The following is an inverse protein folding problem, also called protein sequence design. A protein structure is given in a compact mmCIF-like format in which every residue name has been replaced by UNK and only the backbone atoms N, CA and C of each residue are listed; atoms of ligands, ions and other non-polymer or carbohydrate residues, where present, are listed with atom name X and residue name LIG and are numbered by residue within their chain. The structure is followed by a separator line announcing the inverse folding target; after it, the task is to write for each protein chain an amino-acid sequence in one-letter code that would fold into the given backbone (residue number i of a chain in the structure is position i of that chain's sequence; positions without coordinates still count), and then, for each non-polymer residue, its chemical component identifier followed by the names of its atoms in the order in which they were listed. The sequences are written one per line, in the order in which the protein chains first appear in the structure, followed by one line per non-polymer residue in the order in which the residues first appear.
data_IF_992948556361
#
_entry.id   IF_992948556361
#
_cell.length_a   1.000
_cell.length_b   1.000
_cell.length_c   1.000
_cell.angle_alpha   90.00
_cell.angle_beta   90.00
_cell.angle_gamma   90.00
#
_symmetry.space_group_name_H-M   'P 1'
#
loop_
_entity.id
_entity.type
_entity.pdbx_description
1 polymer ?
#
# COMPACT_ATOMS: atom_id res chain seq x y z
N UNK A 1 4.41 -23.85 -10.18
CA UNK A 1 4.20 -22.77 -9.02
C UNK A 1 3.71 -21.76 -10.21
N UNK A 2 2.00 -21.03 -9.72
CA UNK A 2 1.27 -20.59 -10.84
C UNK A 2 1.52 -18.98 -10.18
N UNK A 3 1.93 -18.45 -10.94
CA UNK A 3 2.08 -17.03 -11.25
C UNK A 3 0.94 -16.40 -11.91
N UNK A 4 0.59 -15.60 -11.15
CA UNK A 4 -1.35 -15.20 -11.94
C UNK A 4 -0.97 -13.57 -11.39
N UNK A 5 -1.26 -12.66 -13.01
CA UNK A 5 -1.20 -11.20 -13.07
C UNK A 5 -1.92 -10.71 -13.68
N UNK A 6 -2.89 -10.22 -13.51
CA UNK A 6 -4.06 -9.00 -13.59
C UNK A 6 -3.82 -7.58 -13.88
N UNK A 7 -4.19 -7.14 -14.74
CA UNK A 7 -4.09 -5.50 -14.78
C UNK A 7 -5.38 -4.94 -14.56
N UNK A 8 -5.52 -4.11 -13.94
CA UNK A 8 -6.82 -3.57 -13.23
C UNK A 8 -7.11 -2.16 -13.49
N UNK A 9 -7.52 -2.13 -15.32
CA UNK A 9 -7.66 -0.42 -15.62
C UNK A 9 -9.37 0.61 -15.04
N UNK A 10 -10.27 -0.43 -14.01
CA UNK A 10 -11.31 -0.05 -13.84
C UNK A 10 -11.48 -0.67 -12.74
N UNK A 11 -12.60 -0.27 -12.07
CA UNK A 11 -13.29 -0.61 -10.79
C UNK A 11 -13.52 -1.88 -10.58
N UNK A 12 -12.53 -2.92 -9.66
CA UNK A 12 -12.91 -4.48 -9.77
C UNK A 12 -12.36 -4.94 -8.43
N UNK A 13 -13.01 -5.95 -8.07
CA UNK A 13 -12.61 -7.00 -7.12
C UNK A 13 -12.05 -8.26 -7.11
N UNK A 14 -11.10 -8.77 -6.37
CA UNK A 14 -10.27 -9.97 -7.16
C UNK A 14 -10.23 -10.47 -6.03
N UNK A 15 -10.26 -12.44 -6.00
CA UNK A 15 -9.79 -12.71 -4.70
C UNK A 15 -8.89 -13.47 -5.26
N UNK A 16 -8.32 -13.59 -4.40
CA UNK A 16 -7.04 -14.96 -4.37
C UNK A 16 -7.62 -15.56 -3.53
N UNK A 17 -6.57 -17.18 -4.21
CA UNK A 17 -7.26 -18.13 -3.06
C UNK A 17 -5.88 -18.31 -1.92
N UNK A 18 -4.52 -18.40 -2.37
CA UNK A 18 -3.53 -18.80 -1.81
C UNK A 18 -2.36 -17.36 -1.60
N UNK A 19 -2.53 -16.27 -0.21
CA UNK A 19 -1.94 -15.28 0.48
C UNK A 19 -1.08 -15.37 1.31
N UNK A 20 0.14 -15.44 1.16
CA UNK A 20 1.14 -15.34 2.52
C UNK A 20 1.81 -14.03 2.87
N UNK A 21 2.32 -13.04 1.64
CA UNK A 21 2.37 -11.71 1.88
C UNK A 21 1.72 -10.97 1.24
N UNK A 22 1.37 -9.84 1.89
CA UNK A 22 0.79 -8.59 1.00
C UNK A 22 2.08 -7.52 0.66
N UNK A 23 2.04 -7.03 -0.09
CA UNK A 23 2.82 -5.70 -0.66
C UNK A 23 2.37 -5.22 -1.66
N UNK A 24 1.94 -3.76 -0.96
CA UNK A 24 1.28 -2.66 -1.99
C UNK A 24 2.00 -1.39 -2.19
N UNK A 25 2.01 -1.02 -2.94
CA UNK A 25 2.72 0.13 -3.39
C UNK A 25 1.80 1.50 -4.21
N UNK A 26 1.88 2.04 -3.66
CA UNK A 26 0.79 3.14 -4.18
C UNK A 26 1.52 4.51 -4.11
N UNK A 27 1.31 5.40 -5.58
CA UNK A 27 1.83 6.45 -5.36
C UNK A 27 0.78 7.59 -4.81
N UNK A 28 -0.58 7.37 -5.27
CA UNK A 28 -1.30 8.83 -4.90
C UNK A 28 -2.87 8.05 -4.96
N UNK A 29 -4.01 8.24 -3.57
CA UNK A 29 -4.97 7.83 -2.99
C UNK A 29 -4.94 7.21 -1.62
N UNK A 30 -5.48 6.00 -1.95
CA UNK A 30 -5.50 5.60 -0.38
C UNK A 30 -5.78 3.87 -0.48
N UNK A 31 -4.92 3.46 0.40
CA UNK A 31 -4.80 2.12 0.30
C UNK A 31 -5.53 1.51 1.68
N UNK A 32 -6.37 1.13 2.16
CA UNK A 32 -7.18 0.24 3.24
C UNK A 32 -7.19 -1.16 3.80
N UNK A 33 -6.21 -1.57 4.33
CA UNK A 33 -5.91 -2.92 4.81
C UNK A 33 -6.44 -3.67 6.02
N UNK A 34 -7.17 -4.44 5.80
CA UNK A 34 -8.07 -4.85 7.15
C UNK A 34 -7.88 -6.27 7.08
N UNK A 35 -7.37 -6.68 8.97
CA UNK A 35 -7.02 -8.20 8.43
C UNK A 35 -8.45 -8.67 9.46
N UNK A 36 -8.57 -9.51 8.00
CA UNK A 36 -10.37 -10.35 9.29
C UNK A 36 -9.42 -11.31 9.72
N UNK A 37 -9.81 -11.74 11.26
CA UNK A 37 -9.70 -12.80 11.73
C UNK A 37 -10.57 -14.24 11.60
N UNK A 38 -11.74 -13.72 10.79
CA UNK A 38 -12.06 -14.94 10.46
C UNK A 38 -11.93 -15.99 9.05
N UNK A 39 -11.04 -14.97 8.21
CA UNK A 39 -10.70 -15.63 7.30
C UNK A 39 -9.18 -16.45 7.18
N UNK A 40 -9.48 -17.39 7.04
CA UNK A 40 -8.36 -18.80 7.18
C UNK A 40 -7.01 -18.64 5.98
N UNK A 41 -7.44 -18.28 5.19
CA UNK A 41 -6.32 -18.14 3.49
C UNK A 41 -6.90 -17.16 2.56
N UNK A 42 -5.90 -16.53 1.89
CA UNK A 42 -6.34 -15.99 0.60
C UNK A 42 -6.26 -14.57 0.95
N UNK A 43 -6.60 -13.66 0.05
CA UNK A 43 -6.78 -11.82 0.27
C UNK A 43 -8.05 -12.03 -0.81
N UNK A 44 -8.62 -10.67 -0.28
CA UNK A 44 -9.56 -10.04 -1.60
C UNK A 44 -9.01 -8.45 -1.48
N UNK A 45 -9.07 -8.24 -2.81
CA UNK A 45 -8.19 -6.97 -3.00
C UNK A 45 -10.11 -6.46 -4.08
N UNK A 46 -10.52 -5.60 -3.36
CA UNK A 46 -11.39 -4.03 -3.86
C UNK A 46 -10.17 -2.97 -4.34
N UNK A 47 -10.92 -2.74 -6.24
CA UNK A 47 -10.28 -1.66 -6.34
C UNK A 47 -11.74 -0.58 -6.79
N UNK A 48 -11.79 -0.04 -5.83
CA UNK A 48 -13.32 0.84 -6.25
C UNK A 48 -12.79 2.46 -7.19
N UNK A 49 -11.88 3.03 -7.10
CA UNK A 49 -11.02 3.70 -7.81
C UNK A 49 -9.42 3.45 -8.58
N UNK A 50 -9.48 3.56 -10.06
CA UNK A 50 -7.75 3.63 -10.45
C UNK A 50 -8.17 4.99 -11.78
N UNK A 51 -6.90 5.64 -11.87
CA UNK A 51 -7.16 6.62 -12.92
C UNK A 51 -6.23 5.39 -14.11
N UNK A 52 -6.13 6.53 -15.26
CA UNK A 52 -6.12 6.98 -16.78
C UNK A 52 -4.23 5.32 -16.58
N UNK A 53 -3.67 5.55 -15.60
CA UNK A 53 -2.91 4.32 -15.49
C UNK A 53 -3.02 3.24 -14.56
N UNK A 54 -3.21 1.73 -15.31
CA UNK A 54 -3.73 0.93 -14.92
C UNK A 54 -2.85 0.25 -13.53
N UNK A 55 -3.66 -0.01 -12.71
CA UNK A 55 -2.75 -0.74 -11.40
C UNK A 55 -2.57 -2.37 -11.65
N UNK A 56 -0.95 -2.84 -11.43
CA UNK A 56 -0.49 -4.25 -11.69
C UNK A 56 -1.22 -4.73 -10.31
N UNK A 57 -1.81 -5.80 -10.37
CA UNK A 57 -1.78 -7.22 -9.31
C UNK A 57 -0.73 -8.44 -10.31
N UNK A 58 -0.10 -9.08 -9.19
CA UNK A 58 0.84 -9.90 -9.13
C UNK A 58 0.66 -10.96 -7.94
N UNK A 59 0.62 -12.40 -8.03
CA UNK A 59 1.00 -13.35 -6.99
C UNK A 59 1.63 -14.16 -7.68
N UNK A 60 3.09 -14.32 -6.88
CA UNK A 60 4.14 -15.01 -7.04
C UNK A 60 4.50 -15.49 -6.11
N UNK A 61 4.39 -16.98 -5.95
CA UNK A 61 4.40 -17.95 -4.86
C UNK A 61 3.92 -17.08 -3.11
N UNK A 62 2.83 -17.06 -3.40
CA UNK A 62 1.96 -16.85 -2.49
C UNK A 62 2.10 -15.12 -1.50
N UNK A 63 2.75 -14.22 -2.94
CA UNK A 63 2.95 -13.05 -2.58
C UNK A 63 2.27 -12.20 -3.27
N UNK A 64 1.07 -12.03 -2.77
CA UNK A 64 0.29 -10.91 -3.83
C UNK A 64 0.99 -9.18 -3.58
N UNK A 65 1.56 -8.54 -4.73
CA UNK A 65 1.75 -7.50 -4.81
C UNK A 65 1.01 -6.55 -5.30
N UNK A 66 0.59 -5.46 -5.19
CA UNK A 66 -0.27 -4.29 -5.56
C UNK A 66 0.07 -3.33 -6.21
N UNK A 67 0.22 -2.68 -7.15
CA UNK A 67 0.86 -1.58 -7.86
C UNK A 67 1.29 -1.24 -8.77
N UNK A 68 1.62 -0.08 -8.89
CA UNK A 68 2.43 0.25 -10.41
C UNK A 68 3.52 0.12 -11.23
N UNK A 69 3.43 -0.65 -12.28
CA UNK A 69 4.63 -1.45 -12.85
C UNK A 69 5.58 -0.33 -12.73
N UNK A 70 6.66 0.23 -12.36
CA UNK A 70 7.68 1.07 -12.31
C UNK A 70 8.82 0.34 -13.29
N UNK A 71 8.83 -0.94 -13.68
CA UNK A 71 9.95 -1.55 -14.36
C UNK A 71 10.43 -1.47 -15.39
N UNK A 72 9.36 -0.29 -16.37
CA UNK A 72 9.96 0.37 -17.50
C UNK A 72 10.88 1.35 -17.60
N UNK A 73 12.10 1.69 -18.31
CA UNK A 73 12.97 2.53 -18.39
C UNK A 73 12.25 3.94 -18.11
N UNK A 74 10.98 4.36 -18.09
CA UNK A 74 9.58 5.15 -17.88
C UNK A 74 9.79 5.45 -16.52
N UNK A 75 9.88 4.93 -15.14
CA UNK A 75 9.93 5.16 -14.01
C UNK A 75 11.11 5.68 -13.41
N UNK A 76 12.56 5.63 -14.39
CA UNK A 76 13.44 6.83 -14.26
C UNK A 76 13.41 7.81 -14.66
N UNK A 77 12.63 8.32 -15.91
CA UNK A 77 11.84 9.52 -16.74
C UNK A 77 11.12 10.08 -16.05
N UNK A 78 9.78 9.56 -15.56
CA UNK A 78 9.09 10.15 -14.88
C UNK A 78 9.45 10.88 -13.49
N UNK A 79 10.67 10.65 -12.94
CA UNK A 79 11.47 10.28 -11.66
C UNK A 79 11.97 12.03 -11.95
N UNK A 80 12.35 12.06 -13.44
CA UNK A 80 12.93 13.74 -13.68
C UNK A 80 12.25 14.90 -14.25
N UNK A 81 10.70 14.34 -14.72
CA UNK A 81 9.72 14.76 -15.28
C UNK A 81 8.36 15.18 -14.24
N UNK A 82 8.10 15.02 -13.15
CA UNK A 82 6.99 15.42 -12.53
C UNK A 82 5.89 15.04 -13.07
N UNK A 83 5.47 14.03 -13.65
CA UNK A 83 3.80 13.79 -14.34
C UNK A 83 3.38 13.30 -13.13
N UNK A 84 3.79 13.51 -11.58
CA UNK A 84 3.14 12.68 -10.30
C UNK A 84 1.64 12.85 -10.58
N UNK A 85 0.46 13.46 -11.04
CA UNK A 85 -0.33 13.63 -10.59
C UNK A 85 -1.55 13.02 -11.25
N UNK A 86 -1.00 11.96 -11.93
CA UNK A 86 -2.00 10.85 -12.59
C UNK A 86 -2.28 9.74 -12.04
N UNK A 87 -1.02 9.26 -10.97
CA UNK A 87 -1.16 7.55 -11.04
C UNK A 87 -1.69 7.72 -8.99
N UNK A 88 -3.60 7.86 -9.23
CA UNK A 88 -3.91 7.52 -8.35
C UNK A 88 -4.80 6.24 -7.88
N UNK A 89 -4.95 5.67 -7.14
CA UNK A 89 -6.02 4.73 -7.00
C UNK A 89 -6.48 4.63 -5.31
N UNK A 90 -7.52 4.36 -5.06
CA UNK A 90 -8.60 4.12 -4.09
C UNK A 90 -8.86 2.33 -4.44
N UNK A 91 -7.76 1.57 -2.91
CA UNK A 91 -7.71 -0.10 -2.94
C UNK A 91 -8.00 -0.31 -1.75
N UNK A 92 -8.76 -1.58 -1.26
CA UNK A 92 -8.97 -2.23 0.10
C UNK A 92 -8.65 -3.47 -0.08
N UNK A 93 -8.10 -4.05 1.11
CA UNK A 93 -7.21 -5.57 0.79
C UNK A 93 -7.91 -6.07 2.08
N UNK A 94 -8.58 -7.04 1.99
CA UNK A 94 -9.08 -8.03 3.33
C UNK A 94 -7.65 -9.06 3.24
N UNK A 95 -7.32 -9.46 4.13
CA UNK A 95 -6.50 -10.84 4.04
C UNK A 95 -6.99 -11.20 5.98
N UNK A 96 -5.99 -12.75 5.93
CA UNK A 96 -5.89 -13.26 7.44
C UNK A 96 -5.19 -12.23 7.90
N UNK A 97 -5.23 -12.16 9.73
CA UNK A 97 -4.43 -11.21 10.29
C UNK A 97 -3.35 -11.88 10.32
N UNK A 98 -3.23 -13.11 10.28
CA UNK A 98 -1.78 -13.99 10.43
C UNK A 98 -0.33 -13.45 9.43
N UNK A 99 -1.34 -12.73 8.35
CA UNK A 99 -0.27 -12.76 7.04
C UNK A 99 0.70 -11.36 7.37
N UNK A 100 1.65 -11.21 6.68
CA UNK A 100 2.54 -10.11 6.97
C UNK A 100 2.10 -9.38 5.86
N UNK A 101 2.34 -7.82 6.33
CA UNK A 101 2.15 -6.45 4.90
C UNK A 101 3.32 -5.76 4.82
N UNK A 102 3.76 -5.10 3.85
CA UNK A 102 4.14 -4.27 3.77
C UNK A 102 3.34 -3.21 2.60
N UNK A 103 3.75 -2.10 3.08
CA UNK A 103 2.30 -1.30 2.39
C UNK A 103 3.80 0.10 2.12
N UNK A 104 3.50 0.70 0.95
CA UNK A 104 4.76 1.06 0.77
C UNK A 104 3.74 2.67 -0.38
N UNK A 105 3.74 3.87 0.48
CA UNK A 105 3.12 5.05 -0.60
C UNK A 105 3.92 6.04 -0.62
N UNK A 106 3.80 6.63 -1.34
CA UNK A 106 4.76 8.34 -1.95
C UNK A 106 3.75 9.33 -1.20
N UNK A 107 2.40 9.39 -1.44
CA UNK A 107 1.73 10.39 -1.13
C UNK A 107 0.13 9.87 -0.79
N UNK A 108 -0.02 8.53 -1.01
CA UNK A 108 -1.44 8.05 -0.37
C UNK A 108 -1.23 7.86 0.89
N UNK A 109 -2.56 7.87 0.97
CA UNK A 109 -2.92 7.42 2.56
C UNK A 109 -2.82 6.29 2.64
N UNK A 110 -2.85 5.69 3.87
CA UNK A 110 -2.66 4.61 3.92
C UNK A 110 -2.90 4.24 5.61
N UNK A 111 -3.96 2.87 6.05
CA UNK A 111 -5.01 2.66 6.80
C UNK A 111 -4.46 0.76 6.99
N UNK A 112 -4.05 0.47 7.89
CA UNK A 112 -4.19 -0.73 8.55
C UNK A 112 -4.64 -1.39 9.78
N UNK A 113 -5.78 -1.84 9.79
CA UNK A 113 -6.63 -2.50 10.76
C UNK A 113 -6.33 -3.79 11.25
N UNK A 114 -6.21 -4.24 12.52
CA UNK A 114 -6.52 -6.18 12.94
C UNK A 114 -5.60 -6.90 12.89
N UNK A 115 -4.48 -6.57 12.35
CA UNK A 115 -3.18 -6.96 11.86
C UNK A 115 -3.00 -8.09 12.73
N UNK A 116 -2.51 -9.28 13.02
CA UNK A 116 -1.18 -10.12 14.16
C UNK A 116 0.03 -10.43 13.84
N UNK A 117 0.15 -10.30 12.28
CA UNK A 117 1.41 -10.18 12.15
C UNK A 117 2.31 -8.96 11.89
N UNK A 118 2.96 -9.55 11.46
CA UNK A 118 4.53 -7.93 11.28
C UNK A 118 4.05 -7.00 9.90
N UNK A 119 3.49 -5.94 9.88
CA UNK A 119 3.23 -4.80 9.60
C UNK A 119 4.74 -3.86 9.41
N UNK A 120 5.00 -3.40 7.87
CA UNK A 120 5.92 -2.59 7.60
C UNK A 120 4.69 -1.76 6.48
N UNK A 121 4.76 -0.16 7.31
CA UNK A 121 3.85 0.48 6.27
C UNK A 121 5.56 1.77 6.06
N UNK A 122 5.67 1.79 5.16
CA UNK A 122 6.56 3.30 4.76
C UNK A 122 5.72 4.19 3.56
N UNK A 123 5.92 5.35 4.39
CA UNK A 123 5.16 6.80 3.65
C UNK A 123 6.19 7.49 3.14
N UNK A 124 5.79 8.51 2.61
CA UNK A 124 6.55 9.56 2.05
C UNK A 124 5.64 10.84 2.72
N UNK A 125 5.03 11.57 2.28
CA UNK A 125 4.25 12.64 2.70
C UNK A 125 2.94 12.21 2.99
N UNK A 126 2.55 11.12 2.47
CA UNK A 126 0.86 10.47 2.89
C UNK A 126 0.64 10.41 4.26
N UNK A 127 -0.61 10.46 4.70
CA UNK A 127 -1.06 9.71 6.00
C UNK A 127 -1.56 8.78 6.43
N UNK A 128 -0.42 7.89 7.48
CA UNK A 128 -0.73 6.58 7.72
C UNK A 128 -1.33 6.57 8.99
N UNK A 129 -2.13 5.66 9.32
CA UNK A 129 -3.39 5.12 10.48
C UNK A 129 -2.76 3.44 10.88
N UNK A 130 -2.52 3.24 11.53
CA UNK A 130 -2.39 1.38 11.83
C UNK A 130 -2.70 1.60 13.01
N UNK A 131 -4.01 1.05 13.55
CA UNK A 131 -4.73 -0.18 14.56
C UNK A 131 -4.92 -1.00 14.37
N UNK A 132 -5.23 -1.61 15.76
CA UNK A 132 -5.74 -3.12 16.04
C UNK A 132 -4.87 -3.88 16.30
N UNK A 133 -3.14 -3.70 15.34
CA UNK A 133 -1.87 -4.40 15.73
C UNK A 133 -1.43 -4.99 17.35
N UNK A 134 -1.38 -6.55 16.89
CA UNK A 134 -1.01 -7.14 18.16
C UNK A 134 0.57 -7.66 18.03
N UNK A 135 0.93 -7.69 16.60
CA UNK A 135 2.43 -8.23 16.29
C UNK A 135 3.65 -7.07 15.85
N UNK A 136 4.10 -6.88 15.56
CA UNK A 136 5.11 -5.82 15.37
C UNK A 136 4.63 -4.68 14.01
N UNK A 137 4.64 -3.61 14.55
CA UNK A 137 4.21 -2.27 13.63
C UNK A 137 5.30 -1.74 13.17
N UNK A 138 6.21 -1.86 12.29
CA UNK A 138 6.76 -0.75 11.61
C UNK A 138 6.48 0.27 10.54
N UNK A 139 6.45 1.50 11.28
CA UNK A 139 6.32 2.71 10.26
C UNK A 139 7.27 3.46 9.98
N UNK A 140 7.69 3.65 8.94
CA UNK A 140 8.94 4.59 8.56
C UNK A 140 8.26 5.86 7.49
N UNK A 141 9.02 6.49 7.74
CA UNK A 141 8.12 7.85 7.02
C UNK A 141 9.66 8.78 6.44
N UNK A 142 9.69 8.48 4.57
CA UNK A 142 10.64 9.06 4.37
C UNK A 142 10.43 10.16 4.37
N UNK A 143 10.63 11.17 5.62
CA UNK A 143 11.26 12.34 5.40
C UNK A 143 12.14 13.29 4.13
N UNK A 144 11.64 13.76 3.06
CA UNK A 144 12.59 15.14 3.16
C UNK A 144 12.57 15.93 4.16
N UNK A 145 13.96 16.77 4.13
CA UNK A 145 13.94 17.79 4.93
C UNK A 145 12.75 18.17 5.50
N UNK A 146 12.65 17.77 6.72
CA UNK A 146 11.54 18.40 7.34
C UNK A 146 12.07 19.25 8.17
N UNK A 147 12.09 20.54 7.97
CA UNK A 147 12.42 21.93 8.66
C UNK A 147 11.54 21.67 10.04
N UNK A 148 11.85 21.34 10.96
CA UNK A 148 11.25 21.56 12.22
C UNK A 148 11.56 22.66 12.98
N UNK A 149 10.53 23.67 12.88
CA UNK A 149 11.14 25.13 13.83
C UNK A 149 10.07 24.84 14.85
N UNK A 150 11.11 24.52 15.99
CA UNK A 150 10.95 24.86 16.99
C UNK A 150 10.45 26.13 17.73
N UNK A 151 9.20 26.66 17.98
CA UNK A 151 8.99 27.80 18.53
C UNK A 151 9.14 27.44 19.75
N UNK A 152 9.87 27.81 20.61
CA UNK A 152 10.15 27.77 21.54
C UNK A 152 9.38 28.89 22.54
N UNK A 153 8.20 29.52 22.90
CA UNK A 153 7.32 30.90 23.66
C UNK A 153 7.95 30.79 25.08
N UNK A 154 8.84 31.61 25.18
CA UNK A 154 9.27 32.04 26.45
C UNK A 154 8.12 33.22 26.83
N UNK A 155 7.71 33.75 27.63
CA UNK A 155 7.28 35.40 28.26
C UNK A 155 6.65 34.50 29.45
N UNK A 156 7.36 34.82 30.29
CA UNK A 156 7.26 35.71 31.69
C UNK A 156 6.40 35.68 32.55
#
# INVERSE_FOLDING_TARGET
MSTESWVINAPRSVDVADVRRVVVQLTDGSVDVVADPGRESGAHLDVSEVSERPLQVSVHDGELRVGYDFAGIEGLVDRAKGLRDKDRAVVRVTVPASVPLKVTTARAAATVVGTRADVSVTTGTGAVRVQGVSGTASVRTATGPSTSASTSATST
#
